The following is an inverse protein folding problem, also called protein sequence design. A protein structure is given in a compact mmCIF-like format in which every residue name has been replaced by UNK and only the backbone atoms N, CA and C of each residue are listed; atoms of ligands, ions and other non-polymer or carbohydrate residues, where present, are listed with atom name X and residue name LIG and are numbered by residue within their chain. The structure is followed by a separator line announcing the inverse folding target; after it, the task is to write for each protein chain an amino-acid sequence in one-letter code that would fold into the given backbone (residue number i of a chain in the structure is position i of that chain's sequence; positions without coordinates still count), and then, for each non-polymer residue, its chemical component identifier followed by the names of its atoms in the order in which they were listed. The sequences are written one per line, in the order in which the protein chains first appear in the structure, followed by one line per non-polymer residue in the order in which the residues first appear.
data_IF_359650624474
#
_entry.id   IF_359650624474
#
_cell.length_a   1.000
_cell.length_b   1.000
_cell.length_c   1.000
_cell.angle_alpha   90.00
_cell.angle_beta   90.00
_cell.angle_gamma   90.00
#
_symmetry.space_group_name_H-M   'P 1'
#
loop_
_entity.id
_entity.type
_entity.pdbx_description
1 polymer ?
#
# COMPACT_ATOMS: atom_id res chain seq x y z
N UNK A 1 12.86 33.29 -2.45
CA UNK A 1 11.25 32.60 -2.35
C UNK A 1 11.34 30.58 -1.73
N UNK A 2 11.22 30.22 -0.92
CA UNK A 2 10.99 28.66 -0.11
C UNK A 2 9.61 27.93 -1.38
N UNK A 3 9.55 27.44 -1.72
CA UNK A 3 8.93 26.59 -2.66
C UNK A 3 8.41 25.73 -1.32
N UNK A 4 7.01 24.99 -1.25
CA UNK A 4 7.01 24.55 -0.52
C UNK A 4 7.84 22.87 -0.76
N UNK A 5 8.40 22.50 0.11
CA UNK A 5 9.06 21.18 0.44
C UNK A 5 8.06 19.87 0.45
N UNK A 6 6.76 20.05 1.62
CA UNK A 6 6.28 19.06 1.51
C UNK A 6 4.89 18.84 0.98
N UNK A 7 4.39 17.87 1.02
CA UNK A 7 2.75 17.68 0.89
C UNK A 7 2.39 17.19 1.45
N UNK A 8 0.80 17.38 2.03
CA UNK A 8 0.49 16.16 2.78
C UNK A 8 -0.28 15.27 2.03
N UNK A 9 -0.38 14.28 2.67
CA UNK A 9 -1.30 13.14 1.89
C UNK A 9 -2.26 12.81 2.85
N UNK A 10 -3.47 12.42 2.23
CA UNK A 10 -4.94 12.16 2.47
C UNK A 10 -5.04 10.71 3.04
N UNK A 11 -4.28 9.81 2.91
CA UNK A 11 -4.03 8.43 3.41
C UNK A 11 -3.67 8.26 4.74
N UNK A 12 -2.40 9.09 5.41
CA UNK A 12 -2.21 9.30 6.56
C UNK A 12 -1.69 10.20 7.12
N UNK A 13 -1.77 11.59 6.32
CA UNK A 13 -1.71 13.06 7.28
C UNK A 13 -0.51 13.29 6.94
N UNK A 14 0.46 12.15 7.02
CA UNK A 14 1.94 12.70 7.26
C UNK A 14 2.62 13.65 6.10
N UNK A 15 3.18 14.74 6.45
CA UNK A 15 3.89 15.74 5.38
C UNK A 15 4.99 14.75 5.09
N UNK A 16 5.08 14.98 3.68
CA UNK A 16 5.84 14.32 2.73
C UNK A 16 7.05 14.89 1.98
N UNK A 17 8.09 15.15 2.24
CA UNK A 17 9.24 15.65 1.43
C UNK A 17 9.47 15.61 0.29
N UNK A 18 9.94 16.48 -0.57
CA UNK A 18 10.14 15.91 -2.26
C UNK A 18 11.58 15.66 -2.52
N UNK A 19 12.40 16.26 -1.02
CA UNK A 19 13.82 15.43 -1.34
C UNK A 19 14.05 13.81 -1.35
N UNK A 20 14.18 12.92 -2.19
CA UNK A 20 14.10 11.47 -1.65
C UNK A 20 15.38 10.44 -2.43
N UNK A 21 16.16 10.34 -0.98
CA UNK A 21 17.35 9.81 -1.14
C UNK A 21 17.19 8.51 -2.40
N UNK A 22 18.01 8.49 -3.48
CA UNK A 22 17.80 7.42 -4.64
C UNK A 22 16.93 7.66 -5.63
N UNK A 23 16.45 8.58 -5.38
CA UNK A 23 15.29 8.81 -7.05
C UNK A 23 14.93 10.52 -6.98
N UNK A 24 15.04 11.04 -8.53
CA UNK A 24 14.65 12.38 -8.39
C UNK A 24 13.18 12.17 -8.44
N UNK A 25 12.31 11.56 -8.36
CA UNK A 25 11.01 11.59 -8.42
C UNK A 25 10.18 10.44 -7.79
N UNK A 26 10.04 11.37 -6.52
CA UNK A 26 8.91 10.38 -5.37
C UNK A 26 7.19 10.80 -5.94
N UNK A 27 6.74 9.82 -6.02
CA UNK A 27 5.11 9.49 -6.30
C UNK A 27 4.03 9.10 -5.44
N UNK A 28 4.87 8.43 -3.95
CA UNK A 28 4.15 8.28 -2.73
C UNK A 28 4.77 8.55 -1.77
N UNK A 29 3.99 8.33 -0.42
CA UNK A 29 4.31 8.68 1.14
C UNK A 29 5.35 7.48 1.24
N UNK A 30 6.46 8.26 1.97
CA UNK A 30 7.46 6.81 2.40
C UNK A 30 6.64 6.20 3.73
N UNK A 31 5.72 6.71 4.85
CA UNK A 31 5.53 6.08 5.43
C UNK A 31 4.04 5.36 5.50
N UNK A 32 3.31 4.84 4.15
CA UNK A 32 2.49 4.74 4.10
C UNK A 32 2.29 3.63 2.52
N UNK A 33 3.08 4.56 1.71
CA UNK A 33 3.33 3.81 0.01
C UNK A 33 2.55 4.11 -0.81
N UNK A 34 1.41 5.13 -0.30
CA UNK A 34 0.24 5.23 -1.01
C UNK A 34 0.50 6.23 -2.12
N UNK A 35 0.06 6.44 -3.33
CA UNK A 35 -0.06 7.51 -4.51
C UNK A 35 -1.10 8.37 -4.90
N UNK A 36 -1.02 8.91 -5.25
CA UNK A 36 -1.97 9.43 -5.71
C UNK A 36 -1.94 9.33 -7.78
N UNK A 37 -3.20 9.28 -7.87
CA UNK A 37 -2.77 9.13 -9.41
C UNK A 37 -3.27 10.88 -9.97
N UNK A 38 -1.65 11.03 -10.27
CA UNK A 38 -1.89 12.88 -11.01
C UNK A 38 -1.64 12.65 -12.58
N UNK A 39 -0.96 11.14 -12.99
CA UNK A 39 -0.15 11.19 -14.27
C UNK A 39 -1.25 10.35 -15.23
N UNK A 40 -1.46 10.78 -16.37
CA UNK A 40 -1.56 10.49 -17.46
C UNK A 40 -0.94 8.97 -18.29
N UNK A 41 0.24 9.37 -18.50
CA UNK A 41 0.96 8.49 -19.57
C UNK A 41 2.18 8.70 -19.20
N UNK A 42 2.93 10.07 -18.75
CA UNK A 42 4.42 10.14 -18.74
C UNK A 42 4.79 10.44 -17.36
N UNK A 43 5.54 9.89 -16.49
CA UNK A 43 5.69 10.82 -15.24
C UNK A 43 5.86 11.99 -14.51
N UNK A 44 4.99 12.34 -14.30
CA UNK A 44 5.16 13.68 -13.32
C UNK A 44 4.51 14.38 -14.59
N UNK A 45 3.59 14.22 -15.89
CA UNK A 45 2.87 14.92 -16.63
C UNK A 45 1.41 15.63 -15.95
N UNK A 46 1.31 15.02 -14.95
CA UNK A 46 0.26 15.90 -13.89
C UNK A 46 -1.32 15.59 -14.88
N UNK A 47 -1.34 15.31 -15.87
CA UNK A 47 -2.44 15.43 -16.89
C UNK A 47 -3.88 14.76 -16.67
N UNK A 48 -3.90 13.83 -15.99
CA UNK A 48 -4.94 12.61 -15.58
C UNK A 48 -6.39 12.71 -15.21
N UNK A 49 -7.46 12.84 -15.90
CA UNK A 49 -8.19 13.35 -14.89
C UNK A 49 -9.03 12.74 -13.93
N UNK A 50 -8.32 11.31 -13.68
CA UNK A 50 -8.50 11.00 -12.45
C UNK A 50 -7.68 11.45 -11.54
N UNK A 51 -7.54 11.47 -10.09
CA UNK A 51 -7.18 11.96 -8.91
C UNK A 51 -7.44 11.02 -7.87
N UNK A 52 -7.92 9.43 -8.10
CA UNK A 52 -8.01 8.98 -7.22
C UNK A 52 -6.75 8.40 -6.24
N UNK A 53 -6.92 7.59 -4.93
CA UNK A 53 -5.91 7.04 -4.22
C UNK A 53 -5.35 5.88 -4.95
N UNK A 54 -3.84 5.60 -5.17
CA UNK A 54 -3.18 4.67 -5.36
C UNK A 54 -2.45 3.46 -4.42
N UNK A 55 -3.57 2.56 -4.25
CA UNK A 55 -3.17 1.43 -3.18
C UNK A 55 -1.50 0.83 -3.97
N UNK A 56 -0.69 0.94 -2.89
CA UNK A 56 0.54 -0.38 -3.30
C UNK A 56 0.43 -1.84 -3.03
N UNK A 57 0.11 -2.11 -4.33
CA UNK A 57 -0.49 -3.78 -4.26
C UNK A 57 0.31 -4.52 -3.98
N UNK A 58 1.65 -4.61 -4.94
CA UNK A 58 2.85 -5.11 -4.69
C UNK A 58 4.39 -4.38 -4.74
N UNK A 59 5.59 -5.45 -4.61
CA UNK A 59 6.37 -5.05 -4.89
C UNK A 59 7.33 -5.45 -5.87
N UNK A 60 8.10 -5.18 -7.16
CA UNK A 60 9.11 -6.26 -7.88
C UNK A 60 10.18 -5.55 -7.90
N UNK A 61 11.64 -6.78 -7.91
CA UNK A 61 12.88 -6.02 -8.61
C UNK A 61 12.94 -5.77 -10.31
N UNK A 62 13.85 -4.84 -10.64
CA UNK A 62 13.90 -4.43 -12.04
C UNK A 62 15.50 -4.28 -12.26
N UNK A 63 16.35 -4.41 -12.89
CA UNK A 63 17.77 -4.38 -13.15
C UNK A 63 18.64 -5.06 -12.64
N UNK A 64 19.58 -3.77 -11.97
CA UNK A 64 20.46 -3.89 -10.63
C UNK A 64 19.91 -4.13 -9.86
N UNK A 65 19.20 -5.05 -9.28
CA UNK A 65 17.99 -5.36 -7.86
C UNK A 65 17.38 -4.05 -7.42
N UNK A 66 17.02 -3.19 -8.46
CA UNK A 66 16.08 -1.93 -7.61
C UNK A 66 14.66 -2.52 -7.45
N UNK A 67 14.35 -1.93 -6.08
CA UNK A 67 12.87 -2.08 -5.50
C UNK A 67 11.75 -1.30 -6.23
N UNK A 68 10.86 -1.62 -6.98
CA UNK A 68 9.82 -1.35 -7.55
C UNK A 68 8.44 -1.43 -7.17
N UNK A 69 7.49 -0.39 -6.34
CA UNK A 69 6.25 -0.49 -6.22
C UNK A 69 4.97 -0.67 -7.36
N UNK A 70 4.57 -1.52 -6.90
CA UNK A 70 3.36 -1.49 -8.09
C UNK A 70 1.71 -1.28 -7.51
N UNK A 71 1.77 0.56 -7.80
CA UNK A 71 0.28 0.84 -7.59
C UNK A 71 -0.86 0.49 -8.48
N UNK A 72 -2.26 0.52 -7.73
CA UNK A 72 -3.46 0.30 -8.28
C UNK A 72 -4.07 1.56 -8.34
N UNK A 73 -4.63 2.31 -9.04
CA UNK A 73 -5.99 3.66 -8.77
C UNK A 73 -6.93 2.49 -8.29
N UNK A 74 -7.16 3.01 -6.86
CA UNK A 74 -8.61 2.26 -6.38
C UNK A 74 -9.92 2.72 -7.02
N UNK A 75 -9.86 3.86 -8.06
CA UNK A 75 -11.15 4.33 -8.81
C UNK A 75 -10.96 3.89 -10.27
N UNK A 76 -9.95 4.16 -11.11
CA UNK A 76 -9.75 3.32 -12.82
C UNK A 76 -9.14 2.43 -12.52
N UNK A 77 -8.80 1.64 -11.38
CA UNK A 77 -7.67 0.34 -11.74
C UNK A 77 -6.66 0.50 -12.60
N UNK A 78 -6.27 1.43 -12.95
CA UNK A 78 -4.92 1.83 -13.81
C UNK A 78 -3.94 1.41 -12.52
N UNK A 79 -2.72 0.43 -13.08
CA UNK A 79 -1.33 0.65 -12.81
C UNK A 79 -0.71 1.66 -13.27
N UNK A 80 0.07 1.39 -12.15
CA UNK A 80 1.92 2.19 -12.43
C UNK A 80 2.69 1.88 -11.29
N UNK A 81 4.64 1.73 -12.01
CA UNK A 81 5.56 1.17 -11.05
C UNK A 81 5.86 2.72 -10.72
N UNK A 82 6.45 2.66 -9.58
CA UNK A 82 7.37 3.44 -9.33
C UNK A 82 8.66 3.43 -8.31
N UNK A 83 9.51 3.12 -8.88
CA UNK A 83 10.71 3.67 -7.51
C UNK A 83 10.88 3.84 -6.24
N UNK A 84 11.57 2.55 -5.66
CA UNK A 84 11.27 2.81 -3.78
C UNK A 84 12.63 4.49 -3.75
N UNK A 85 12.17 4.84 -2.79
CA UNK A 85 13.23 5.89 -2.29
C UNK A 85 13.89 4.93 -0.97
N UNK A 86 15.46 5.68 -0.60
CA UNK A 86 15.92 5.44 -0.12
C UNK A 86 15.08 5.52 1.96
N UNK A 87 14.26 6.47 1.78
CA UNK A 87 13.44 6.73 3.43
C UNK A 87 12.03 5.71 3.18
N UNK A 88 11.88 5.07 2.36
CA UNK A 88 10.71 4.24 2.26
C UNK A 88 10.33 3.36 3.63
N UNK A 89 9.20 3.46 4.40
CA UNK A 89 9.29 2.17 5.23
C UNK A 89 9.69 0.25 4.72
N UNK A 90 10.65 0.19 5.45
CA UNK A 90 11.13 -1.30 4.92
C UNK A 90 10.49 -2.37 5.42
N UNK A 91 9.80 -1.84 6.75
CA UNK A 91 8.60 -3.34 6.79
C UNK A 91 7.46 -3.00 5.95
N UNK A 92 6.54 -1.70 5.39
CA UNK A 92 5.39 -2.22 4.52
C UNK A 92 6.26 -2.86 3.19
N UNK A 93 7.18 -2.01 2.84
CA UNK A 93 7.72 -2.96 1.59
C UNK A 93 8.56 -4.43 1.56
N UNK A 94 8.66 -4.77 2.52
CA UNK A 94 8.96 -6.09 3.12
C UNK A 94 7.78 -7.14 3.38
N UNK A 95 6.52 -6.47 3.51
CA UNK A 95 5.08 -7.02 3.87
C UNK A 95 4.56 -7.13 2.71
N UNK A 96 4.73 -6.33 1.63
CA UNK A 96 4.13 -6.61 0.15
C UNK A 96 4.85 -7.64 -0.51
N UNK A 97 6.14 -7.40 -0.25
CA UNK A 97 7.24 -8.58 -1.15
C UNK A 97 6.63 -9.91 -0.52
N UNK A 98 6.22 -9.99 1.17
CA UNK A 98 5.53 -11.17 1.87
C UNK A 98 4.60 -11.68 1.42
N UNK A 99 3.57 -10.99 0.57
CA UNK A 99 2.10 -11.19 1.03
C UNK A 99 1.95 -13.04 0.18
N UNK A 100 2.88 -13.17 -1.05
CA UNK A 100 2.06 -14.77 -1.70
C UNK A 100 2.92 -15.72 -0.85
N UNK A 101 4.06 -15.22 0.57
CA UNK A 101 3.85 -16.46 1.44
C UNK A 101 3.10 -16.60 2.11
N UNK A 102 2.39 -15.52 2.56
CA UNK A 102 0.92 -15.70 3.50
C UNK A 102 -0.23 -16.20 2.70
N UNK A 103 -0.51 -15.82 1.56
CA UNK A 103 -1.49 -16.11 0.86
C UNK A 103 -0.94 -17.41 -0.17
N UNK A 104 -1.02 -18.94 -0.11
CA UNK A 104 -0.59 -19.76 -0.69
C UNK A 104 -1.64 -19.69 -1.91
N UNK A 105 -0.93 -19.95 -3.09
CA UNK A 105 -1.93 -20.40 -4.31
C UNK A 105 -2.68 -21.65 -4.14
N UNK A 106 -2.34 -22.62 -3.39
CA UNK A 106 -2.31 -23.82 -3.46
C UNK A 106 -3.70 -23.92 -1.99
N UNK A 107 -4.52 -24.13 -2.20
CA UNK A 107 -5.67 -24.50 -1.17
C UNK A 107 -5.21 -25.31 0.30
N UNK A 108 -4.63 -24.62 1.20
CA UNK A 108 -4.47 -25.35 2.46
C UNK A 108 -5.96 -26.37 2.78
N UNK A 109 -5.62 -27.67 2.58
CA UNK A 109 -6.39 -28.67 3.07
C UNK A 109 -7.14 -28.23 4.33
N UNK A 110 -8.07 -27.86 4.38
CA UNK A 110 -8.58 -27.16 5.53
C UNK A 110 -8.83 -28.40 6.51
N UNK A 111 -7.96 -28.59 7.31
CA UNK A 111 -7.78 -29.03 8.76
C UNK A 111 -9.52 -29.35 9.36
N UNK A 112 -9.99 -30.14 9.29
CA UNK A 112 -11.38 -29.52 9.92
C UNK A 112 -11.21 -29.31 11.51
N UNK A 113 -12.03 -27.86 10.86
CA UNK A 113 -12.19 -27.53 12.88
C UNK A 113 -12.72 -27.96 13.10
N UNK A 114 -12.29 -28.55 14.47
CA UNK A 114 -13.10 -28.97 15.73
C UNK A 114 -14.27 -28.04 15.91
N UNK A 115 -15.26 -29.19 16.06
CA UNK A 115 -17.40 -28.41 16.02
C UNK A 115 -17.01 -27.35 17.33
N UNK A 116 -17.18 -26.06 16.80
CA UNK A 116 -17.36 -24.68 17.79
C UNK A 116 -18.31 -25.58 18.88
N UNK A 117 -17.64 -25.75 20.10
CA UNK A 117 -18.85 -26.00 21.02
C UNK A 117 -20.12 -25.15 21.69
N UNK A 118 -21.14 -25.49 21.37
CA UNK A 118 -22.02 -23.97 21.65
C UNK A 118 -21.65 -23.49 23.09
N UNK A 119 -21.73 -22.01 23.17
CA UNK A 119 -21.73 -21.26 24.61
C UNK A 119 -23.01 -21.95 25.03
N UNK A 120 -23.07 -22.48 26.57
CA UNK A 120 -23.86 -22.89 27.23
C UNK A 120 -24.38 -21.06 27.59
N UNK A 121 -25.65 -20.92 27.14
CA UNK A 121 -26.36 -20.32 27.76
C UNK A 121 -26.39 -19.81 28.83
N UNK A 122 -25.90 -19.17 29.57
CA UNK A 122 -26.07 -18.83 31.34
C UNK A 122 -27.40 -17.99 31.43
N UNK A 123 -28.31 -18.71 31.58
CA UNK A 123 -29.69 -18.65 31.71
C UNK A 123 -29.63 -17.27 33.23
N UNK A 124 -30.44 -16.05 32.78
CA UNK A 124 -31.02 -14.92 33.45
C UNK A 124 -31.53 -15.39 34.35
N UNK A 125 -31.05 -15.51 36.06
CA UNK A 125 -31.91 -15.81 37.16
C UNK A 125 -32.53 -14.24 37.21
N UNK A 126 -34.26 -14.70 36.69
CA UNK A 126 -35.17 -13.22 37.49
C UNK A 126 -34.75 -12.95 38.57
N UNK A 127 -34.23 -11.99 39.14
CA UNK A 127 -34.07 -11.94 40.59
C UNK A 127 -35.75 -11.12 40.74
N UNK A 128 -36.38 -10.86 41.75
CA UNK A 128 -37.64 -10.59 42.48
C UNK A 128 -37.78 -9.42 42.76
#
# INVERSE_FOLDING_TARGET
MAFARSFSREHCGVEVSLDAPGTSHRNHCPSCLWSRHLDRNVPGDRKADCSGGMEPIAVTVRGEGRWVLIHRCTNCGRLRLNKTAGDDNAFLLMRLAALPLTMPFIPFAAEPQPARKPRARKAKTDVP
#
